data_IF_920454624490
#
_entry.id   IF_920454624490
#
_cell.length_a   1.000
_cell.length_b   1.000
_cell.length_c   1.000
_cell.angle_alpha   90.00
_cell.angle_beta   90.00
_cell.angle_gamma   90.00
#
_symmetry.space_group_name_H-M   'P 1'
#
loop_
_entity.id
_entity.type
_entity.pdbx_description
1 polymer ?
#
# COMPACT_ATOMS: atom_id res chain seq x y z
N UNK A 1 -21.25 -32.21 4.28
CA UNK A 1 -20.90 -30.93 4.16
C UNK A 1 -19.32 -30.87 3.22
N UNK A 2 -19.39 -30.14 2.31
CA UNK A 2 -17.94 -30.32 1.67
C UNK A 2 -17.51 -28.79 2.00
N UNK A 3 -16.01 -28.95 2.12
CA UNK A 3 -15.88 -27.45 1.91
C UNK A 3 -15.66 -26.27 1.17
N UNK A 4 -15.99 -26.95 -0.19
CA UNK A 4 -16.43 -25.97 -1.02
C UNK A 4 -17.68 -25.32 -0.82
N UNK A 5 -18.67 -26.00 0.16
CA UNK A 5 -20.02 -25.89 0.60
C UNK A 5 -20.19 -25.05 1.52
N UNK A 6 -18.88 -24.65 2.18
CA UNK A 6 -18.76 -23.92 3.85
C UNK A 6 -18.29 -22.52 3.10
N UNK A 7 -17.64 -22.32 2.20
CA UNK A 7 -16.89 -21.03 1.29
C UNK A 7 -17.59 -20.13 0.72
N UNK A 8 -18.86 -21.30 -0.12
CA UNK A 8 -20.09 -20.54 -0.35
C UNK A 8 -20.87 -20.12 0.52
N UNK A 9 -21.19 -20.81 1.70
CA UNK A 9 -21.85 -20.45 2.50
C UNK A 9 -21.26 -18.47 3.41
N UNK A 10 -20.10 -19.27 3.73
CA UNK A 10 -19.16 -17.69 3.73
C UNK A 10 -19.39 -16.46 2.90
N UNK A 11 -19.19 -16.79 1.34
CA UNK A 11 -19.51 -15.75 0.35
C UNK A 11 -20.68 -15.10 0.13
N UNK A 12 -22.22 -15.99 0.79
CA UNK A 12 -22.94 -15.35 0.46
C UNK A 12 -23.41 -14.79 1.76
N UNK A 13 -23.25 -14.99 3.31
CA UNK A 13 -23.10 -14.24 3.97
C UNK A 13 -22.70 -13.21 4.28
N UNK A 14 -21.26 -12.97 3.59
CA UNK A 14 -20.84 -11.29 3.24
C UNK A 14 -21.42 -10.41 2.32
N UNK A 15 -22.02 -11.05 1.46
CA UNK A 15 -22.82 -10.61 0.28
C UNK A 15 -24.13 -9.63 0.99
N UNK A 16 -24.90 -10.75 1.47
CA UNK A 16 -26.07 -10.51 1.91
C UNK A 16 -25.89 -9.33 3.35
N UNK A 17 -24.52 -9.31 3.72
CA UNK A 17 -23.96 -7.76 5.15
C UNK A 17 -23.93 -6.55 4.04
N UNK A 18 -23.26 -7.02 3.18
CA UNK A 18 -23.07 -6.12 2.08
C UNK A 18 -24.23 -4.99 1.48
N UNK A 19 -25.08 -6.02 1.07
CA UNK A 19 -26.57 -5.33 0.81
C UNK A 19 -27.31 -4.69 1.84
N UNK A 20 -27.29 -5.13 2.82
CA UNK A 20 -27.69 -4.53 4.63
C UNK A 20 -27.00 -3.43 4.71
N UNK A 21 -25.95 -3.07 4.33
CA UNK A 21 -25.29 -1.93 4.56
C UNK A 21 -26.00 -0.72 3.83
N UNK A 22 -25.49 -1.33 2.30
CA UNK A 22 -26.11 -0.66 1.17
C UNK A 22 -27.31 0.12 1.14
N UNK A 23 -28.79 -0.63 1.87
CA UNK A 23 -30.03 -0.32 2.03
C UNK A 23 -29.80 1.19 2.92
N UNK A 24 -28.94 0.74 3.87
CA UNK A 24 -28.64 1.77 5.37
C UNK A 24 -28.22 2.63 4.79
N UNK A 25 -27.09 2.68 4.06
CA UNK A 25 -26.25 3.88 3.92
C UNK A 25 -27.73 4.79 2.75
N UNK A 26 -28.25 4.36 1.38
CA UNK A 26 -29.18 5.26 0.59
C UNK A 26 -30.38 5.81 1.91
N UNK A 27 -30.82 4.88 2.98
CA UNK A 27 -31.53 5.49 3.93
C UNK A 27 -30.66 6.86 4.62
N UNK A 28 -29.41 6.52 4.48
CA UNK A 28 -28.89 7.67 5.75
C UNK A 28 -28.83 8.87 4.55
N UNK A 29 -28.45 8.63 3.41
CA UNK A 29 -28.39 9.64 2.02
C UNK A 29 -29.78 10.51 2.25
N UNK A 30 -30.88 9.41 2.12
CA UNK A 30 -32.29 10.58 1.49
C UNK A 30 -32.36 11.20 2.92
N UNK A 31 -31.84 11.01 4.38
CA UNK A 31 -32.42 11.95 5.69
C UNK A 31 -31.73 13.11 5.12
N UNK A 32 -30.20 13.12 5.24
CA UNK A 32 -29.26 13.87 4.69
C UNK A 32 -29.81 14.86 3.86
N UNK A 33 -30.20 14.44 2.27
CA UNK A 33 -31.05 15.59 1.61
C UNK A 33 -31.92 15.92 1.87
N UNK A 34 -32.91 15.09 2.87
CA UNK A 34 -33.92 16.20 3.25
C UNK A 34 -33.79 17.34 4.52
N UNK A 35 -32.76 16.71 5.27
CA UNK A 35 -32.11 17.74 6.46
C UNK A 35 -31.70 18.86 5.47
N UNK A 36 -30.46 18.43 4.49
CA UNK A 36 -30.04 19.69 3.81
C UNK A 36 -31.05 20.64 2.71
N UNK A 37 -32.00 19.97 2.56
CA UNK A 37 -33.02 20.68 1.92
C UNK A 37 -33.79 21.81 3.50
N UNK A 38 -33.82 21.50 4.58
CA UNK A 38 -34.03 22.16 5.73
C UNK A 38 -33.01 23.26 5.69
N UNK A 39 -32.39 23.62 5.40
CA UNK A 39 -31.22 24.20 5.14
C UNK A 39 -30.43 23.60 7.20
N UNK A 40 -30.26 22.45 7.08
CA UNK A 40 -29.65 22.31 8.39
C UNK A 40 -28.13 21.27 8.01
N UNK A 41 -27.42 21.77 8.71
CA UNK A 41 -26.23 21.28 8.55
C UNK A 41 -25.55 19.72 9.08
N UNK A 42 -26.68 19.36 9.77
CA UNK A 42 -25.92 17.93 10.75
C UNK A 42 -27.21 17.11 10.77
N UNK A 43 -27.02 15.61 10.56
CA UNK A 43 -28.53 14.96 10.66
C UNK A 43 -28.15 13.88 12.44
N UNK A 44 -29.18 13.45 12.71
CA UNK A 44 -28.98 12.21 13.76
C UNK A 44 -29.54 11.36 12.91
N UNK A 45 -28.86 9.69 12.80
CA UNK A 45 -29.93 9.06 12.24
C UNK A 45 -29.42 7.35 13.37
N UNK A 46 -30.40 6.75 13.69
CA UNK A 46 -30.69 5.02 14.55
C UNK A 46 -30.37 4.95 13.91
N UNK A 47 -29.24 3.22 13.23
CA UNK A 47 -29.21 2.37 12.44
C UNK A 47 -29.66 1.34 13.72
N UNK A 48 -31.38 1.04 12.86
CA UNK A 48 -32.15 -0.08 13.64
C UNK A 48 -31.15 -1.42 13.72
N UNK A 49 -31.67 -1.78 15.23
CA UNK A 49 -30.81 -3.29 15.65
C UNK A 49 -31.21 -4.35 14.73
N UNK A 50 -32.71 -4.42 14.09
CA UNK A 50 -33.67 -5.38 13.56
C UNK A 50 -34.31 -4.19 12.39
N UNK A 51 -34.02 -4.89 11.14
CA UNK A 51 -34.96 -4.86 10.11
C UNK A 51 -35.57 -5.66 9.50
N UNK A 52 -37.10 -5.93 9.08
CA UNK A 52 -37.49 -6.26 8.39
C UNK A 52 -37.23 -6.53 7.01
N UNK A 53 -36.83 -8.02 6.53
CA UNK A 53 -36.62 -8.15 5.67
C UNK A 53 -34.59 -8.17 5.15
N UNK A 54 -34.19 -8.29 6.21
CA UNK A 54 -32.98 -8.00 6.11
C UNK A 54 -32.13 -9.32 7.39
N UNK A 55 -30.96 -9.40 6.65
CA UNK A 55 -30.47 -10.87 7.83
C UNK A 55 -29.87 -10.02 8.62
N UNK A 56 -29.73 -11.24 9.83
CA UNK A 56 -29.24 -10.72 11.32
C UNK A 56 -27.90 -9.95 10.72
N UNK A 57 -27.34 -9.46 11.33
CA UNK A 57 -26.57 -8.74 11.02
C UNK A 57 -25.25 -8.09 12.60
N UNK A 58 -24.09 -8.15 11.93
CA UNK A 58 -23.38 -7.50 13.28
C UNK A 58 -23.68 -5.83 13.47
N UNK A 59 -24.19 -5.59 14.68
CA UNK A 59 -24.33 -4.19 14.46
C UNK A 59 -22.88 -3.15 14.28
N UNK A 60 -21.99 -4.06 14.88
CA UNK A 60 -20.77 -2.90 15.68
C UNK A 60 -19.91 -2.96 13.93
N UNK A 61 -19.99 -4.16 13.44
CA UNK A 61 -19.20 -4.39 11.87
C UNK A 61 -20.18 -3.71 10.92
N UNK A 62 -21.67 -3.45 10.63
CA UNK A 62 -21.96 -2.43 9.94
C UNK A 62 -22.16 -1.08 10.38
N UNK A 63 -21.86 -0.76 11.78
CA UNK A 63 -21.42 0.90 12.02
C UNK A 63 -20.14 1.43 11.10
N UNK A 64 -19.43 0.37 11.21
CA UNK A 64 -17.79 0.61 10.95
C UNK A 64 -17.81 0.57 9.43
N UNK A 65 -18.50 -0.11 8.48
CA UNK A 65 -18.86 -0.28 7.35
C UNK A 65 -19.20 1.11 6.59
N UNK A 66 -20.59 2.01 7.32
CA UNK A 66 -21.06 3.10 7.38
C UNK A 66 -20.21 3.63 7.51
N UNK A 67 -19.12 4.14 8.45
CA UNK A 67 -18.66 5.15 8.74
C UNK A 67 -17.60 5.30 7.96
N UNK A 68 -17.19 4.05 7.34
CA UNK A 68 -16.46 4.11 6.22
C UNK A 68 -16.95 5.09 4.87
N UNK A 69 -17.77 4.21 4.50
CA UNK A 69 -18.32 4.87 3.37
C UNK A 69 -18.40 6.29 3.41
N UNK A 70 -19.43 6.77 4.99
CA UNK A 70 -19.31 8.19 4.83
C UNK A 70 -18.11 9.14 5.29
N UNK A 71 -17.36 8.24 5.63
CA UNK A 71 -16.06 9.03 6.09
C UNK A 71 -15.28 9.64 4.34
N UNK A 72 -15.19 8.78 3.42
CA UNK A 72 -14.79 8.84 2.07
C UNK A 72 -15.37 9.49 1.36
N UNK A 73 -16.62 9.83 1.97
CA UNK A 73 -18.18 10.84 1.16
C UNK A 73 -16.91 12.51 1.75
N UNK A 74 -16.26 12.31 3.04
CA UNK A 74 -15.95 13.52 3.44
C UNK A 74 -17.00 13.88 4.44
N UNK A 75 -17.74 13.24 4.41
CA UNK A 75 -18.64 13.72 6.07
C UNK A 75 -18.02 13.57 7.35
N UNK A 76 -18.45 14.22 8.37
CA UNK A 76 -17.86 14.23 9.56
C UNK A 76 -19.37 13.28 10.60
N UNK A 77 -18.36 11.99 11.20
CA UNK A 77 -19.28 11.02 11.35
C UNK A 77 -19.30 10.91 12.44
N UNK A 78 -20.26 10.85 13.70
CA UNK A 78 -19.70 10.00 15.36
C UNK A 78 -20.67 9.20 15.19
N UNK A 79 -20.12 8.06 15.80
CA UNK A 79 -21.26 7.18 16.23
C UNK A 79 -20.99 7.21 17.76
N UNK A 80 -22.53 7.16 18.61
CA UNK A 80 -22.68 6.71 19.77
C UNK A 80 -23.17 5.42 20.34
N UNK A 81 -22.56 4.77 21.74
CA UNK A 81 -23.02 3.45 22.14
C UNK A 81 -24.25 3.08 21.81
N UNK A 82 -25.36 3.99 21.60
CA UNK A 82 -26.47 3.20 21.45
C UNK A 82 -27.10 3.20 20.04
N UNK A 83 -26.22 3.16 19.28
CA UNK A 83 -26.32 3.29 17.63
C UNK A 83 -26.67 4.19 16.84
N UNK A 84 -26.19 5.69 17.88
CA UNK A 84 -27.31 6.91 17.10
C UNK A 84 -25.70 7.07 16.03
N UNK A 85 -26.04 7.55 15.01
CA UNK A 85 -24.67 7.62 14.40
C UNK A 85 -25.07 9.66 13.64
N UNK A 86 -24.26 10.52 14.19
CA UNK A 86 -24.26 11.98 14.18
C UNK A 86 -23.63 12.24 13.00
N UNK A 87 -24.41 12.99 11.88
CA UNK A 87 -23.64 12.91 10.45
C UNK A 87 -23.55 14.56 10.11
N UNK A 88 -22.33 15.27 9.65
CA UNK A 88 -22.27 16.62 9.37
C UNK A 88 -21.92 17.05 8.81
N UNK A 89 -22.05 17.83 7.69
CA UNK A 89 -21.47 18.39 6.22
C UNK A 89 -21.28 20.03 6.27
N UNK A 90 -20.91 20.56 7.94
CA UNK A 90 -20.69 21.78 7.76
C UNK A 90 -18.69 22.16 7.48
N UNK A 91 -19.04 23.00 6.03
CA UNK A 91 -17.74 23.34 5.36
C UNK A 91 -16.53 23.97 6.42
N UNK A 92 -17.13 24.96 7.42
CA UNK A 92 -16.24 24.48 8.60
C UNK A 92 -15.19 23.51 9.44
N UNK A 93 -15.94 22.94 9.56
CA UNK A 93 -15.72 21.43 10.16
C UNK A 93 -15.04 20.33 9.56
N UNK A 94 -15.32 20.46 8.23
CA UNK A 94 -14.61 19.56 6.58
C UNK A 94 -13.41 19.93 6.87
N UNK A 95 -13.14 21.32 6.69
CA UNK A 95 -11.65 21.93 6.35
C UNK A 95 -10.31 21.46 7.78
N UNK A 96 -11.09 21.64 8.85
CA UNK A 96 -10.37 21.54 10.28
C UNK A 96 -10.18 19.62 10.44
N UNK A 97 -11.28 18.83 9.70
CA UNK A 97 -10.66 17.50 9.44
C UNK A 97 -10.01 16.91 8.42
N UNK A 98 -10.14 17.63 7.63
CA UNK A 98 -9.03 17.68 6.69
C UNK A 98 -7.53 18.14 6.88
N UNK A 99 -7.74 19.26 7.46
CA UNK A 99 -6.07 19.67 8.43
C UNK A 99 -5.78 18.73 9.33
N UNK A 100 -6.36 17.97 10.20
CA UNK A 100 -6.24 17.02 11.16
C UNK A 100 -5.48 15.92 10.29
N UNK A 101 -6.50 14.93 9.75
CA UNK A 101 -6.16 13.68 8.64
C UNK A 101 -4.54 13.99 7.94
N UNK A 102 -4.42 15.00 7.18
CA UNK A 102 -3.37 15.77 6.41
C UNK A 102 -1.88 15.53 7.34
N UNK A 103 -2.26 16.22 8.54
CA UNK A 103 -1.35 15.75 9.82
C UNK A 103 -1.22 14.53 10.63
N UNK A 104 -1.97 13.95 10.62
CA UNK A 104 -2.02 12.34 11.49
C UNK A 104 -0.95 11.96 10.15
N UNK A 105 -1.16 11.69 8.84
CA UNK A 105 -0.99 10.81 7.68
C UNK A 105 1.01 11.90 7.86
N UNK A 106 1.02 13.10 7.93
CA UNK A 106 2.35 13.29 7.89
C UNK A 106 3.28 12.74 9.09
N UNK A 107 3.05 12.73 10.04
CA UNK A 107 3.38 11.43 11.25
C UNK A 107 3.83 10.60 11.27
N UNK A 108 2.57 9.62 10.95
CA UNK A 108 2.85 8.52 10.45
C UNK A 108 4.09 7.96 9.52
N UNK A 109 4.07 9.14 8.13
CA UNK A 109 4.99 8.82 7.32
C UNK A 109 6.72 8.99 7.94
N UNK A 110 6.31 10.18 8.82
CA UNK A 110 8.12 10.24 9.71
C UNK A 110 8.18 8.73 10.61
N UNK A 111 7.06 8.66 10.76
CA UNK A 111 7.17 7.41 12.18
C UNK A 111 8.07 6.37 11.00
N UNK A 112 7.36 5.83 9.62
CA UNK A 112 7.84 4.68 9.00
C UNK A 112 9.15 4.93 8.28
N UNK A 113 9.42 6.18 7.79
CA UNK A 113 11.01 6.87 7.69
C UNK A 113 11.76 6.90 8.34
N UNK A 114 11.63 6.47 9.95
CA UNK A 114 12.50 6.29 10.82
C UNK A 114 12.66 5.08 11.06
N UNK A 115 11.54 3.82 10.94
CA UNK A 115 11.39 2.70 11.02
C UNK A 115 12.65 1.70 9.86
N UNK A 116 12.60 2.14 8.71
CA UNK A 116 13.52 1.96 7.29
C UNK A 116 14.56 2.31 7.78
N UNK A 117 14.98 3.73 8.46
CA UNK A 117 16.18 3.74 8.05
C UNK A 117 17.26 3.20 9.85
N UNK A 118 16.07 2.76 10.53
CA UNK A 118 16.69 1.63 11.52
C UNK A 118 16.52 0.37 11.23
N UNK A 119 15.57 -0.17 10.22
CA UNK A 119 15.83 -1.87 9.63
C UNK A 119 16.92 -1.48 8.35
N UNK A 120 17.11 -0.48 7.87
CA UNK A 120 18.95 -0.17 6.83
C UNK A 120 19.90 -0.82 7.66
N UNK A 121 19.91 0.19 8.60
CA UNK A 121 21.03 -0.04 9.50
C UNK A 121 21.40 -1.38 10.15
N UNK A 122 20.13 -1.97 10.65
CA UNK A 122 20.22 -3.37 11.00
C UNK A 122 20.72 -4.29 10.20
N UNK A 123 20.78 -4.17 8.55
CA UNK A 123 21.06 -4.73 7.53
C UNK A 123 22.58 -4.40 7.43
N UNK A 124 23.04 -3.37 7.28
CA UNK A 124 24.39 -3.30 7.43
C UNK A 124 25.02 -3.39 8.59
N UNK A 125 24.42 -3.59 9.91
CA UNK A 125 25.31 -4.02 10.58
C UNK A 125 25.18 -5.45 10.43
N UNK A 126 23.98 -6.59 9.90
CA UNK A 126 24.30 -8.01 10.04
C UNK A 126 24.92 -8.35 8.64
N UNK A 127 25.53 -7.24 7.78
CA UNK A 127 25.99 -7.52 6.59
C UNK A 127 27.37 -8.43 6.29
N UNK A 128 28.06 -8.40 7.67
CA UNK A 128 29.14 -9.01 7.61
C UNK A 128 28.72 -10.61 8.13
N UNK A 129 27.34 -10.85 7.87
CA UNK A 129 27.22 -12.24 8.39
C UNK A 129 26.17 -12.48 7.36
N UNK A 130 26.09 -12.34 6.40
CA UNK A 130 25.52 -12.60 5.03
C UNK A 130 26.93 -12.88 3.64
N UNK A 131 27.75 -12.20 4.23
CA UNK A 131 28.78 -12.05 3.51
C UNK A 131 30.05 -12.63 4.11
N UNK A 132 30.42 -13.49 4.74
CA UNK A 132 31.48 -13.80 5.45
C UNK A 132 33.04 -13.35 4.93
N UNK A 133 33.82 -12.72 4.88
CA UNK A 133 34.72 -12.16 4.10
C UNK A 133 35.24 -13.76 3.44
N UNK A 134 35.45 -13.88 2.45
CA UNK A 134 36.40 -14.70 1.99
C UNK A 134 38.14 -14.35 1.95
N UNK A 135 38.36 -14.71 3.44
CA UNK A 135 40.17 -14.14 3.67
C UNK A 135 40.56 -15.69 2.45
N UNK A 136 41.60 -15.09 2.07
CA UNK A 136 42.60 -15.97 1.59
C UNK A 136 41.94 -16.17 -0.08
N UNK A 137 42.64 -15.41 -0.97
CA UNK A 137 43.06 -15.65 -1.97
C UNK A 137 41.98 -16.67 -2.90
N UNK A 138 41.76 -16.43 -3.87
CA UNK A 138 41.09 -16.92 -4.91
C UNK A 138 40.61 -15.88 -6.11
N UNK A 139 41.69 -15.47 -6.94
CA UNK A 139 41.37 -14.96 -8.38
C UNK A 139 40.58 -15.77 -8.70
N UNK A 140 39.31 -15.34 -8.97
CA UNK A 140 38.27 -15.89 -9.47
C UNK A 140 38.88 -16.21 -11.45
N UNK A 141 38.38 -17.52 -11.36
CA UNK A 141 39.03 -17.96 -13.12
C UNK A 141 38.84 -17.43 -14.13
N UNK A 142 37.77 -16.05 -14.09
CA UNK A 142 37.23 -15.38 -14.79
C UNK A 142 37.93 -13.83 -15.06
N UNK A 143 39.25 -13.95 -13.85
CA UNK A 143 39.76 -12.43 -13.56
C UNK A 143 41.37 -12.73 -14.05
N UNK A 144 41.28 -14.16 -13.93
CA UNK A 144 42.64 -14.43 -14.65
C UNK A 144 42.67 -15.02 -16.27
N UNK A 145 41.50 -15.01 -16.88
CA UNK A 145 40.73 -15.20 -18.14
C UNK A 145 40.74 -13.75 -18.78
N UNK A 146 40.43 -12.49 -18.30
CA UNK A 146 40.47 -11.36 -18.87
C UNK A 146 42.04 -10.93 -18.89
N UNK A 147 43.14 -11.22 -17.59
CA UNK A 147 44.41 -10.94 -17.75
C UNK A 147 44.96 -11.76 -19.11
N UNK A 148 44.57 -12.90 -19.36
CA UNK A 148 45.29 -13.45 -20.45
C UNK A 148 44.72 -13.14 -21.65
N UNK A 149 43.21 -12.89 -22.13
CA UNK A 149 42.49 -12.59 -23.13
C UNK A 149 43.69 -11.00 -23.68
N UNK A 150 43.14 -9.93 -22.40
CA UNK A 150 44.59 -8.56 -22.66
C UNK A 150 45.08 -9.03 -23.12
N UNK A 151 46.75 -9.61 -22.43
CA UNK A 151 47.61 -10.38 -23.13
C UNK A 151 47.70 -10.63 -24.38
N UNK A 152 47.16 -11.37 -24.87
CA UNK A 152 46.48 -12.24 -25.85
C UNK A 152 46.65 -10.80 -27.51
N UNK A 153 45.62 -9.80 -27.22
CA UNK A 153 45.60 -8.78 -27.50
C UNK A 153 46.57 -7.90 -27.47
N UNK A 154 47.27 -7.42 -26.79
CA UNK A 154 48.52 -7.17 -26.77
C UNK A 154 49.62 -7.43 -27.86
N UNK A 155 49.81 -9.12 -27.44
CA UNK A 155 50.58 -9.39 -28.56
C UNK A 155 50.45 -9.29 -29.97
N UNK A 156 49.04 -9.48 -30.87
CA UNK A 156 48.68 -9.93 -31.81
C UNK A 156 48.76 -7.93 -32.17
N UNK A 157 48.84 -6.67 -31.57
CA UNK A 157 48.93 -5.69 -31.86
C UNK A 157 50.21 -5.58 -32.49
N UNK A 158 51.44 -5.96 -31.41
CA UNK A 158 52.55 -5.98 -31.81
C UNK A 158 53.02 -6.74 -33.27
N UNK A 159 52.64 -7.60 -33.20
CA UNK A 159 52.88 -8.45 -34.52
C UNK A 159 52.26 -8.08 -35.83
N UNK A 160 51.11 -7.42 -35.47
CA UNK A 160 50.56 -6.47 -36.62
C UNK A 160 51.43 -5.31 -37.16
N UNK A 161 52.11 -4.64 -36.21
CA UNK A 161 52.60 -3.78 -36.52
C UNK A 161 54.24 -3.81 -36.84
N UNK A 162 54.89 -5.31 -36.36
CA UNK A 162 56.01 -6.08 -37.33
C UNK A 162 55.47 -6.27 -38.45
N UNK A 163 54.79 -6.64 -38.51
CA UNK A 163 54.42 -7.42 -40.27
C UNK A 163 54.09 -5.91 -41.28
N UNK A 164 53.58 -4.83 -40.70
CA UNK A 164 53.04 -3.96 -41.68
C UNK A 164 54.78 -2.59 -41.55
N UNK A 165 55.86 -3.31 -40.75
CA UNK A 165 56.85 -2.62 -41.25
C UNK A 165 58.01 -3.97 -42.37
N UNK A 166 57.28 -4.74 -42.19
CA UNK A 166 58.15 -5.80 -42.63
C UNK A 166 57.58 -5.84 -43.89
N UNK A 167 56.41 -5.55 -44.42
CA UNK A 167 55.92 -5.38 -45.71
C UNK A 167 56.04 -3.80 -46.33
N UNK A 168 56.06 -2.63 -45.60
CA UNK A 168 56.61 -1.38 -46.02
C UNK A 168 57.74 -1.65 -45.97
N UNK A 169 59.18 -2.49 -46.04
CA UNK A 169 60.19 -2.63 -46.64
C UNK A 169 60.60 -3.70 -47.63
N UNK A 170 59.69 -3.94 -48.16
CA UNK A 170 59.22 -4.67 -49.55
C UNK A 170 59.11 -3.84 -50.58
N UNK A 171 58.79 -3.14 -50.48
CA UNK A 171 58.29 -1.87 -51.69
C UNK A 171 59.11 -0.44 -51.60
N UNK A 172 59.89 -0.54 -51.77
CA UNK A 172 61.05 -0.12 -52.11
C UNK A 172 61.72 -0.75 -53.74
#
# INVERSE_FOLDING_TARGET
MNVQEVLQIGKERKQRTKESVKKIVENIHKKIKYYAGLRKEQCVYIVPPIVNDLPVYDFDNVIKDIFKILDEEGYIVSAYSNGQIQICWNEKLVEQKVKTDAFIISQEERKLKNITRKAKKVDDRFSFLANPKKTTTELTIEDKLDEQVEKILREKDKKQKQMKQIVGNFSK
#
